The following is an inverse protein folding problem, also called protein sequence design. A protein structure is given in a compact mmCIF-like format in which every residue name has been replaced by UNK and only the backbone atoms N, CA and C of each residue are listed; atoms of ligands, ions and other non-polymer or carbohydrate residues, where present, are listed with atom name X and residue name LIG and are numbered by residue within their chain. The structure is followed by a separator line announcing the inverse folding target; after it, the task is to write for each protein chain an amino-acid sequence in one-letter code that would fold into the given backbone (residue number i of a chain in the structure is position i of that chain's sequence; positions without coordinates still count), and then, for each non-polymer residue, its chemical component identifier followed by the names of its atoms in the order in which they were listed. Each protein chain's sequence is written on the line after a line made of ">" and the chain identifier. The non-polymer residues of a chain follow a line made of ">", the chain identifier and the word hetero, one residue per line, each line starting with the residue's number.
data_IF_368876294313
#
_entry.id   IF_368876294313
#
_cell.length_a   1.000
_cell.length_b   1.000
_cell.length_c   1.000
_cell.angle_alpha   90.00
_cell.angle_beta   90.00
_cell.angle_gamma   90.00
#
_symmetry.space_group_name_H-M   'P 1'
#
loop_
_entity.id
_entity.type
_entity.pdbx_description
1 polymer ?
#
# COMPACT_ATOMS: atom_id res chain seq x y z
N UNK A 1 -1.55 -68.93 -57.51
CA UNK A 1 -1.85 -67.65 -56.91
C UNK A 1 -0.68 -67.24 -56.06
N UNK A 2 -0.19 -66.48 -56.51
CA UNK A 2 0.70 -65.85 -55.49
C UNK A 2 0.36 -65.31 -54.61
N UNK A 3 1.01 -65.31 -53.17
CA UNK A 3 0.80 -64.33 -51.81
C UNK A 3 1.65 -63.63 -51.80
N UNK A 4 1.28 -62.27 -51.80
CA UNK A 4 2.21 -61.04 -51.01
C UNK A 4 2.35 -61.06 -49.80
N UNK A 5 3.78 -61.46 -49.81
CA UNK A 5 4.56 -61.08 -48.38
C UNK A 5 4.34 -59.21 -48.00
N UNK A 6 3.51 -59.21 -46.91
CA UNK A 6 3.52 -57.80 -46.21
C UNK A 6 4.73 -57.76 -45.12
N UNK A 7 5.75 -56.59 -45.54
CA UNK A 7 6.80 -56.27 -44.77
C UNK A 7 6.37 -55.34 -43.75
N UNK A 8 5.98 -55.68 -42.32
CA UNK A 8 5.53 -54.67 -41.05
C UNK A 8 7.05 -54.29 -40.74
N UNK A 9 7.20 -52.74 -41.06
CA UNK A 9 8.42 -51.95 -40.48
C UNK A 9 7.89 -51.63 -38.61
N UNK A 10 9.28 -52.35 -38.01
CA UNK A 10 8.92 -51.97 -36.45
C UNK A 10 9.57 -50.21 -36.14
N UNK A 11 8.85 -49.45 -35.81
CA UNK A 11 8.83 -47.94 -36.17
C UNK A 11 9.50 -47.55 -34.26
N UNK A 12 10.12 -48.65 -34.07
CA UNK A 12 10.89 -48.19 -32.31
C UNK A 12 10.38 -48.00 -31.49
N UNK A 13 11.22 -48.02 -30.17
CA UNK A 13 10.52 -48.19 -28.91
C UNK A 13 10.14 -46.77 -28.47
N UNK A 14 9.02 -46.69 -27.54
CA UNK A 14 8.61 -45.45 -26.74
C UNK A 14 9.76 -45.16 -25.86
N UNK A 15 10.70 -43.74 -26.26
CA UNK A 15 11.66 -43.59 -25.06
C UNK A 15 11.10 -43.36 -24.02
N UNK A 16 11.90 -43.31 -22.53
CA UNK A 16 11.45 -42.92 -21.31
C UNK A 16 10.65 -42.23 -21.03
N UNK A 17 9.10 -41.61 -20.74
CA UNK A 17 8.14 -41.00 -20.53
C UNK A 17 8.64 -40.53 -18.60
N UNK A 18 8.89 -39.39 -18.53
CA UNK A 18 9.05 -39.19 -17.07
C UNK A 18 7.57 -38.67 -17.15
N UNK A 19 6.83 -38.93 -15.67
CA UNK A 19 5.61 -38.57 -14.94
C UNK A 19 5.72 -36.88 -14.40
N UNK A 20 4.86 -36.32 -15.28
CA UNK A 20 4.45 -35.13 -14.41
C UNK A 20 4.01 -34.52 -13.07
N UNK A 21 5.02 -35.10 -11.93
CA UNK A 21 4.26 -35.12 -10.74
C UNK A 21 4.93 -33.77 -10.36
N UNK A 22 3.86 -32.61 -10.41
CA UNK A 22 4.05 -31.28 -9.90
C UNK A 22 4.10 -31.70 -8.48
N UNK A 23 5.71 -30.98 -8.11
CA UNK A 23 6.21 -31.38 -6.55
C UNK A 23 4.62 -30.46 -5.58
N UNK A 24 4.41 -31.02 -4.63
CA UNK A 24 3.21 -30.00 -3.79
C UNK A 24 4.05 -28.76 -3.05
N UNK A 25 2.49 -27.93 -3.52
CA UNK A 25 2.42 -26.21 -3.82
C UNK A 25 3.00 -25.81 -2.16
N UNK A 26 2.67 -26.35 -1.42
CA UNK A 26 3.62 -25.91 0.00
C UNK A 26 4.72 -26.73 0.29
N UNK A 27 5.20 -27.89 0.16
CA UNK A 27 6.40 -27.91 -0.34
C UNK A 27 7.33 -27.06 -0.93
N UNK A 28 6.81 -26.84 -2.07
CA UNK A 28 7.95 -25.65 -3.23
C UNK A 28 7.88 -24.88 -2.23
N UNK A 29 6.20 -24.01 -1.70
CA UNK A 29 6.89 -22.91 -1.05
C UNK A 29 7.61 -22.92 0.19
N UNK A 30 7.85 -23.73 1.03
CA UNK A 30 8.15 -24.52 2.27
C UNK A 30 10.03 -24.09 1.63
N UNK A 31 10.51 -25.23 0.43
CA UNK A 31 11.78 -24.88 0.61
C UNK A 31 12.39 -23.61 -0.03
N UNK A 32 11.84 -22.64 -0.77
CA UNK A 32 11.68 -21.53 -1.34
C UNK A 32 12.13 -20.51 -0.04
N UNK A 33 11.17 -20.47 0.80
CA UNK A 33 11.49 -20.03 2.40
C UNK A 33 12.69 -20.33 2.92
N UNK A 34 12.79 -21.72 3.07
CA UNK A 34 13.93 -22.91 3.47
C UNK A 34 15.63 -21.33 2.71
N UNK A 35 15.40 -21.59 1.53
CA UNK A 35 16.80 -21.39 0.55
C UNK A 35 16.84 -19.47 0.64
N UNK A 36 15.52 -18.67 0.75
CA UNK A 36 16.10 -17.79 0.89
C UNK A 36 16.13 -17.27 2.09
N UNK A 37 16.37 -17.83 3.29
CA UNK A 37 16.99 -17.44 4.49
C UNK A 37 18.57 -18.00 4.72
N UNK A 38 18.56 -18.91 4.37
CA UNK A 38 19.65 -19.35 4.20
C UNK A 38 20.95 -19.10 3.23
N UNK A 39 20.23 -18.37 2.43
CA UNK A 39 20.78 -17.85 1.11
C UNK A 39 20.98 -15.50 1.95
N UNK A 40 20.61 -15.86 3.26
CA UNK A 40 20.46 -14.12 3.73
C UNK A 40 18.95 -13.41 2.95
N UNK A 41 18.59 -13.77 2.13
CA UNK A 41 17.80 -12.94 0.81
C UNK A 41 16.34 -12.20 1.99
N UNK A 42 16.07 -12.78 2.95
CA UNK A 42 15.00 -12.84 3.90
C UNK A 42 15.25 -11.69 4.22
N UNK A 43 16.54 -11.52 5.40
CA UNK A 43 17.14 -10.13 5.89
C UNK A 43 17.36 -8.90 5.40
N UNK A 44 17.83 -9.40 3.92
CA UNK A 44 18.20 -7.92 3.26
C UNK A 44 17.03 -7.72 2.59
N UNK A 45 16.08 -8.34 2.33
CA UNK A 45 14.77 -7.34 2.18
C UNK A 45 14.20 -6.88 3.05
N UNK A 46 14.24 -7.72 4.27
CA UNK A 46 13.71 -7.08 5.65
C UNK A 46 14.26 -5.38 5.34
N UNK A 47 15.88 -5.65 5.51
CA UNK A 47 16.36 -4.41 5.61
C UNK A 47 15.79 -3.35 4.97
N UNK A 48 15.72 -3.48 3.01
CA UNK A 48 15.33 -2.59 1.99
C UNK A 48 13.91 -2.00 2.25
N UNK A 49 13.09 -2.89 3.14
CA UNK A 49 11.91 -2.43 3.66
C UNK A 49 12.03 -1.59 4.63
N UNK A 50 13.03 -1.80 5.51
CA UNK A 50 13.07 -0.74 6.01
C UNK A 50 13.63 0.54 6.61
N UNK A 51 14.65 0.68 5.24
CA UNK A 51 15.10 2.06 4.84
C UNK A 51 14.20 2.69 3.97
N UNK A 52 13.71 1.87 3.01
CA UNK A 52 12.40 2.38 2.48
C UNK A 52 11.25 3.24 3.04
N UNK A 53 11.16 2.61 4.51
CA UNK A 53 9.92 2.64 5.29
C UNK A 53 10.47 4.50 6.17
N UNK A 54 11.49 3.88 6.54
CA UNK A 54 12.55 5.58 6.81
C UNK A 54 12.75 6.66 6.10
N UNK A 55 12.79 6.23 4.69
CA UNK A 55 13.05 7.32 3.71
C UNK A 55 11.96 7.71 3.90
N UNK A 56 10.86 6.98 3.55
CA UNK A 56 9.10 7.56 3.18
C UNK A 56 8.94 8.43 4.79
N UNK A 57 8.91 7.82 5.69
CA UNK A 57 8.57 8.28 7.03
C UNK A 57 9.32 10.15 7.00
N UNK A 58 10.70 9.90 6.88
CA UNK A 58 11.50 11.14 6.59
C UNK A 58 11.35 12.21 5.38
N UNK A 59 11.07 11.54 4.35
CA UNK A 59 10.45 12.36 3.41
C UNK A 59 9.02 12.37 2.57
N UNK A 60 7.96 12.46 3.21
CA UNK A 60 6.32 11.84 2.58
C UNK A 60 6.45 12.60 0.58
N UNK A 61 5.77 11.76 0.42
CA UNK A 61 5.36 12.02 -0.92
C UNK A 61 4.86 13.06 -1.11
N UNK A 62 5.17 14.11 -1.61
CA UNK A 62 4.16 15.32 -1.77
C UNK A 62 2.65 15.14 -2.40
N UNK A 63 1.59 15.82 -1.84
CA UNK A 63 0.60 15.78 -2.13
C UNK A 63 0.27 16.51 -3.61
N UNK A 64 -0.69 15.12 -4.27
CA UNK A 64 -0.46 15.90 -5.77
C UNK A 64 -1.37 17.05 -5.85
N UNK A 65 -1.04 17.86 -6.86
CA UNK A 65 -1.95 19.53 -6.90
C UNK A 65 -1.48 20.60 -5.83
N UNK A 66 -1.06 20.19 -4.77
CA UNK A 66 -1.21 21.41 -3.40
C UNK A 66 0.38 22.00 -3.78
N UNK A 67 0.13 22.92 -4.19
CA UNK A 67 1.43 24.06 -4.21
C UNK A 67 1.09 25.47 -3.66
N UNK A 68 2.09 26.23 -3.44
CA UNK A 68 2.50 27.82 -2.71
C UNK A 68 1.35 28.22 -3.83
N UNK A 69 0.01 28.87 -2.72
CA UNK A 69 -0.64 29.90 -2.84
C UNK A 69 0.26 30.69 -3.50
N UNK A 70 -0.34 31.78 -4.70
CA UNK A 70 0.31 33.26 -4.68
C UNK A 70 -0.33 33.97 -4.39
N UNK A 71 -2.11 34.06 -3.66
CA UNK A 71 -2.86 34.72 -2.89
C UNK A 71 -3.48 34.34 -1.84
N UNK A 72 -3.80 34.92 -0.45
CA UNK A 72 -4.38 34.45 0.88
C UNK A 72 -6.08 34.31 0.06
N UNK A 73 -6.41 32.77 0.48
CA UNK A 73 -7.75 32.81 0.32
C UNK A 73 -8.09 31.87 1.73
N UNK A 74 -10.20 32.56 1.83
CA UNK A 74 -10.56 31.57 3.06
C UNK A 74 -11.87 31.00 2.10
N UNK A 75 -12.43 29.79 2.75
CA UNK A 75 -13.76 29.66 2.60
C UNK A 75 -14.15 28.34 3.31
N UNK A 76 -15.44 28.46 3.62
CA UNK A 76 -16.26 27.12 4.76
C UNK A 76 -16.01 26.27 4.18
N UNK A 77 -15.56 24.90 4.68
CA UNK A 77 -15.46 23.52 4.07
C UNK A 77 -16.52 22.84 5.00
N UNK A 78 -17.17 21.91 3.92
CA UNK A 78 -18.15 20.92 4.29
C UNK A 78 -17.64 19.71 4.34
N UNK A 79 -17.26 19.10 5.15
CA UNK A 79 -16.60 17.34 5.06
C UNK A 79 -17.78 16.28 5.08
N UNK A 80 -18.77 16.96 4.91
CA UNK A 80 -19.91 15.84 4.31
C UNK A 80 -19.58 14.83 3.70
N UNK A 81 -19.09 13.66 4.29
CA UNK A 81 -18.78 12.46 3.01
C UNK A 81 -20.34 11.56 2.54
N UNK A 82 -20.20 10.49 1.36
CA UNK A 82 -20.88 9.86 1.35
C UNK A 82 -20.43 8.34 1.73
N UNK A 83 -20.89 7.45 2.70
CA UNK A 83 -20.20 5.95 2.92
C UNK A 83 -20.16 5.22 1.45
N UNK A 84 -19.04 5.20 1.19
CA UNK A 84 -19.00 3.74 -0.03
C UNK A 84 -19.51 2.24 0.13
N UNK A 85 -19.35 1.82 1.09
CA UNK A 85 -19.47 0.49 1.39
C UNK A 85 -20.25 0.54 3.62
N UNK A 86 -21.43 -0.87 3.48
CA UNK A 86 -21.76 -1.03 5.09
C UNK A 86 -20.11 -0.72 5.81
N UNK A 87 -20.60 -0.20 6.82
CA UNK A 87 -19.65 -0.07 7.66
C UNK A 87 -20.96 -0.89 9.03
N UNK A 88 -19.76 -1.78 9.85
CA UNK A 88 -19.80 -2.68 10.77
C UNK A 88 -18.89 -2.66 11.94
N UNK A 89 -20.05 -2.89 13.13
CA UNK A 89 -18.58 -3.12 14.21
C UNK A 89 -17.69 -4.14 14.34
N UNK A 90 -17.22 -4.27 15.58
CA UNK A 90 -16.32 -5.45 15.42
C UNK A 90 -17.11 -6.89 15.88
N UNK A 91 -18.88 -6.55 16.34
CA UNK A 91 -19.37 -7.92 16.30
C UNK A 91 -20.51 -8.08 15.24
N UNK A 92 -20.17 -7.56 13.83
CA UNK A 92 -20.94 -7.86 13.15
C UNK A 92 -22.61 -6.82 13.19
N UNK A 93 -23.02 -6.00 13.66
CA UNK A 93 -23.64 -4.83 13.65
C UNK A 93 -23.73 -3.86 13.19
N UNK A 94 -24.57 -3.68 11.67
CA UNK A 94 -24.39 -2.34 11.20
C UNK A 94 -24.35 -1.08 11.79
N UNK A 95 -23.36 -0.14 11.61
CA UNK A 95 -23.36 1.31 12.07
C UNK A 95 -23.46 2.21 11.62
N UNK A 96 -22.99 2.06 9.93
CA UNK A 96 -23.85 2.91 8.64
C UNK A 96 -23.77 2.13 7.17
N UNK A 97 -24.98 2.44 6.69
CA UNK A 97 -25.19 1.62 5.50
C UNK A 97 -24.63 2.12 4.41
N UNK A 98 -24.23 2.14 3.26
CA UNK A 98 -23.77 2.53 1.89
C UNK A 98 -24.61 3.51 1.81
N UNK A 99 -23.89 4.48 0.91
CA UNK A 99 -25.36 5.55 0.56
C UNK A 99 -25.22 6.35 1.94
N UNK A 100 -25.38 6.50 2.63
CA UNK A 100 -25.41 7.52 3.82
C UNK A 100 -24.15 8.43 3.75
N UNK A 101 -24.62 10.14 3.63
CA UNK A 101 -24.41 10.64 4.02
C UNK A 101 -23.80 10.90 5.62
N UNK A 102 -22.63 11.68 6.00
CA UNK A 102 -22.16 11.91 7.05
C UNK A 102 -21.22 12.79 7.59
N UNK A 103 -21.64 13.97 8.50
CA UNK A 103 -20.20 14.37 8.69
C UNK A 103 -19.50 14.22 9.70
N UNK A 104 -18.03 14.09 9.63
CA UNK A 104 -17.40 13.41 11.00
C UNK A 104 -17.44 14.64 12.05
N UNK A 105 -17.44 15.96 11.62
CA UNK A 105 -17.58 17.08 12.90
C UNK A 105 -19.02 17.08 13.35
N UNK A 106 -20.06 16.77 13.14
CA UNK A 106 -21.11 15.93 14.18
C UNK A 106 -20.85 15.14 15.32
N UNK A 107 -19.95 14.62 15.28
CA UNK A 107 -19.71 13.74 16.38
C UNK A 107 -18.39 14.00 16.83
N UNK A 108 -17.38 14.53 16.13
CA UNK A 108 -16.20 14.90 16.95
C UNK A 108 -15.67 16.10 16.24
N UNK A 109 -15.78 17.17 17.61
CA UNK A 109 -14.73 18.43 17.32
C UNK A 109 -13.58 18.11 16.83
N UNK A 110 -13.16 19.22 15.99
CA UNK A 110 -11.39 19.93 15.89
C UNK A 110 -11.35 20.44 17.04
N UNK A 111 -10.55 20.27 18.13
CA UNK A 111 -9.98 20.75 19.09
C UNK A 111 -9.08 21.57 18.87
N UNK A 112 -8.30 21.30 18.07
CA UNK A 112 -6.91 21.72 16.95
C UNK A 112 -7.19 21.83 15.65
N UNK A 113 -6.30 23.65 15.50
CA UNK A 113 -6.06 23.78 14.13
C UNK A 113 -5.54 22.68 12.92
N UNK A 114 -5.32 22.35 12.23
CA UNK A 114 -4.61 21.79 10.88
C UNK A 114 -3.75 22.50 10.24
N UNK A 115 -2.61 22.69 10.54
CA UNK A 115 -1.68 23.12 9.83
C UNK A 115 -0.81 22.40 8.85
N UNK A 116 -1.08 22.66 7.75
CA UNK A 116 0.09 22.28 6.41
C UNK A 116 0.69 22.85 5.79
N UNK A 117 1.83 22.65 6.04
CA UNK A 117 3.31 22.74 5.58
C UNK A 117 4.02 21.99 4.27
N UNK A 118 4.62 23.04 3.49
CA UNK A 118 5.91 22.04 2.60
C UNK A 118 7.50 22.35 3.78
N UNK A 119 8.02 21.09 4.31
CA UNK A 119 9.11 21.24 5.35
C UNK A 119 9.93 21.61 4.40
N UNK A 120 10.31 21.67 2.93
CA UNK A 120 11.42 22.51 2.50
C UNK A 120 11.59 23.89 2.19
N UNK A 121 10.38 24.03 2.39
CA UNK A 121 9.71 25.69 2.41
C UNK A 121 10.72 26.31 3.96
N UNK A 122 11.42 27.12 4.06
CA UNK A 122 12.38 27.75 5.20
C UNK A 122 11.15 28.73 5.85
N UNK A 123 10.98 29.30 4.49
CA UNK A 123 9.54 30.83 5.54
C UNK A 123 8.12 30.15 6.02
N UNK A 124 7.80 28.97 5.62
CA UNK A 124 6.47 28.26 6.17
C UNK A 124 7.06 27.30 7.47
N UNK A 125 8.25 26.85 7.23
CA UNK A 125 8.84 26.50 8.60
C UNK A 125 8.91 27.36 9.82
N UNK A 126 9.71 28.24 9.49
CA UNK A 126 9.63 29.55 10.63
C UNK A 126 8.17 30.27 11.18
N UNK A 127 7.58 30.36 10.31
CA UNK A 127 6.16 30.83 10.41
C UNK A 127 5.31 29.98 11.06
N UNK A 128 5.27 28.64 10.89
CA UNK A 128 4.72 27.60 11.73
C UNK A 128 5.20 27.45 12.84
N UNK A 129 6.43 27.28 13.29
CA UNK A 129 7.12 26.62 14.54
C UNK A 129 6.76 28.29 15.84
N UNK A 130 7.13 29.86 14.68
CA UNK A 130 6.76 30.87 15.77
C UNK A 130 4.91 30.94 15.87
N UNK A 131 4.22 30.19 15.04
CA UNK A 131 2.79 30.94 15.09
C UNK A 131 2.02 29.76 15.87
N UNK A 132 2.76 28.49 15.90
CA UNK A 132 1.67 27.35 16.31
C UNK A 132 2.45 26.67 17.74
N UNK A 133 1.68 25.63 18.31
CA UNK A 133 2.23 25.68 19.82
C UNK A 133 1.34 23.76 19.22
N UNK A 134 1.60 22.86 20.03
CA UNK A 134 1.38 21.89 20.55
C UNK A 134 0.05 21.40 20.64
N UNK A 135 -0.50 22.28 21.65
CA UNK A 135 -1.72 22.93 21.85
C UNK A 135 -3.10 23.63 21.30
N UNK A 136 -2.57 24.37 20.34
CA UNK A 136 -3.21 24.94 19.58
C UNK A 136 -3.60 24.62 18.21
N UNK A 137 -2.25 23.79 17.71
CA UNK A 137 -2.61 23.18 16.25
C UNK A 137 -1.79 21.82 15.57
N UNK A 138 -2.02 21.06 14.97
CA UNK A 138 -1.67 19.86 14.57
C UNK A 138 -0.83 20.25 12.98
N UNK A 139 0.62 20.15 12.93
CA UNK A 139 1.33 20.53 12.14
C UNK A 139 1.58 19.23 11.00
N UNK A 140 1.29 19.12 9.71
CA UNK A 140 0.76 18.31 8.78
C UNK A 140 1.65 18.76 7.78
N UNK A 141 2.85 18.03 7.54
CA UNK A 141 3.76 18.37 6.25
C UNK A 141 3.23 17.29 4.88
N UNK A 142 2.90 18.12 4.13
CA UNK A 142 2.84 17.86 2.53
C UNK A 142 3.41 17.44 1.56
N UNK A 143 5.16 17.61 2.21
CA UNK A 143 6.39 17.74 1.44
C UNK A 143 7.29 17.91 2.40
N UNK A 144 8.67 17.52 1.53
CA UNK A 144 10.28 18.21 2.55
C UNK A 144 10.19 16.91 3.79
N UNK A 145 11.33 16.63 4.72
CA UNK A 145 11.83 16.47 5.71
C UNK A 145 11.70 17.46 6.85
N UNK A 146 11.59 17.01 7.94
CA UNK A 146 11.65 17.98 8.90
C UNK A 146 12.97 17.95 9.66
#
# INVERSE_FOLDING_TARGET
>A
MAASTVAARDYGQLGPTSPVIEPDLLAAIEARLLAAQASGKIAAMNKTLASRTEAKVKRPHSVEGLTATTTMRTWAYDPTITVGSDIFDTRGNLIIAKGRKVNPLDTVGLRQSLVFIDADDAAQLRWAIKSTTILNAKLILTSGSP
#
